data_IF_702839827037
#
_entry.id   IF_702839827037
#
_cell.length_a   1.000
_cell.length_b   1.000
_cell.length_c   1.000
_cell.angle_alpha   90.00
_cell.angle_beta   90.00
_cell.angle_gamma   90.00
#
_symmetry.space_group_name_H-M   'P 1'
#
loop_
_entity.id
_entity.type
_entity.pdbx_description
1 polymer ?
#
# COMPACT_ATOMS: atom_id res chain seq x y z
N UNK A 1 3.02 26.86 -22.37
CA UNK A 1 2.91 26.36 -20.79
C UNK A 1 2.08 24.73 -21.09
N UNK A 2 1.36 24.62 -22.52
CA UNK A 2 1.06 23.33 -22.65
C UNK A 2 1.78 22.13 -22.41
N UNK A 3 3.16 22.68 -22.76
CA UNK A 3 4.38 21.40 -23.16
C UNK A 3 4.52 21.04 -22.10
N UNK A 4 5.03 21.91 -21.12
CA UNK A 4 5.07 21.63 -19.72
C UNK A 4 4.80 20.52 -18.93
N UNK A 5 2.90 21.07 -18.96
CA UNK A 5 2.08 19.92 -18.62
C UNK A 5 1.95 18.52 -19.06
N UNK A 6 2.02 18.60 -20.18
CA UNK A 6 2.01 17.27 -21.05
C UNK A 6 3.16 16.53 -20.79
N UNK A 7 4.55 17.13 -20.72
CA UNK A 7 5.88 16.17 -20.58
C UNK A 7 5.96 15.54 -18.93
N UNK A 8 5.16 16.22 -18.10
CA UNK A 8 5.28 15.84 -16.18
C UNK A 8 4.04 14.73 -16.26
N UNK A 9 2.73 15.08 -17.39
CA UNK A 9 1.88 13.71 -17.42
C UNK A 9 2.46 12.60 -18.03
N UNK A 10 3.62 12.97 -19.05
CA UNK A 10 4.52 11.75 -19.74
C UNK A 10 5.35 11.08 -18.59
N UNK A 11 5.97 11.86 -17.98
CA UNK A 11 7.07 11.63 -17.01
C UNK A 11 6.07 10.20 -15.86
N UNK A 12 5.16 11.37 -15.17
CA UNK A 12 4.12 10.33 -14.27
C UNK A 12 3.69 9.59 -14.93
N UNK A 13 3.20 8.90 -15.67
CA UNK A 13 2.48 7.82 -16.32
C UNK A 13 3.58 6.58 -16.87
N UNK A 14 4.86 7.37 -17.14
CA UNK A 14 6.30 6.22 -16.95
C UNK A 14 6.93 5.98 -15.83
N UNK A 15 6.61 6.28 -14.92
CA UNK A 15 6.83 6.27 -13.35
C UNK A 15 6.15 5.37 -12.81
N UNK A 16 4.51 5.45 -13.10
CA UNK A 16 3.68 4.70 -12.63
C UNK A 16 3.84 3.10 -13.17
N UNK A 17 4.29 3.32 -15.01
CA UNK A 17 4.15 1.87 -15.42
C UNK A 17 6.02 1.34 -14.74
N UNK A 18 6.99 2.13 -14.62
CA UNK A 18 7.95 1.58 -13.72
C UNK A 18 7.48 0.50 -12.29
N UNK A 19 6.91 1.63 -11.60
CA UNK A 19 6.63 0.76 -10.41
C UNK A 19 5.52 0.12 -10.34
N UNK A 20 4.52 -0.07 -11.75
CA UNK A 20 3.98 -1.25 -11.80
C UNK A 20 4.64 -2.59 -12.33
N UNK A 21 5.84 -2.71 -13.12
CA UNK A 21 6.67 -3.58 -13.92
C UNK A 21 7.35 -3.89 -12.20
N UNK A 22 8.00 -3.04 -11.71
CA UNK A 22 8.84 -3.18 -10.36
C UNK A 22 7.81 -4.62 -9.42
N UNK A 23 7.03 -3.87 -9.18
CA UNK A 23 6.12 -4.44 -7.92
C UNK A 23 5.30 -6.36 -8.96
N UNK A 24 5.33 -6.41 -10.23
CA UNK A 24 5.23 -7.62 -10.02
C UNK A 24 6.03 -8.77 -10.70
N UNK A 25 7.73 -7.87 -11.16
CA UNK A 25 8.70 -8.37 -11.03
C UNK A 25 9.36 -9.15 -9.81
N UNK A 26 8.96 -7.92 -8.70
CA UNK A 26 9.06 -8.65 -7.00
C UNK A 26 8.65 -9.59 -6.81
N UNK A 27 6.70 -9.78 -7.12
CA UNK A 27 6.18 -10.70 -7.07
C UNK A 27 6.39 -12.44 -7.52
N UNK A 28 6.78 -11.85 -9.05
CA UNK A 28 7.09 -13.02 -9.77
C UNK A 28 8.44 -14.03 -9.19
N UNK A 29 9.46 -12.87 -8.62
CA UNK A 29 10.81 -13.68 -7.53
C UNK A 29 10.37 -13.78 -6.60
N UNK A 30 9.12 -13.40 -5.57
CA UNK A 30 9.15 -14.21 -4.93
C UNK A 30 8.03 -15.64 -4.54
N UNK A 31 7.43 -15.45 -5.99
CA UNK A 31 6.49 -16.62 -6.09
C UNK A 31 7.76 -18.17 -6.23
N UNK A 32 8.68 -17.68 -6.92
CA UNK A 32 9.85 -18.92 -7.62
C UNK A 32 10.58 -19.20 -6.24
N UNK A 33 10.91 -18.50 -5.53
CA UNK A 33 11.78 -18.37 -3.83
C UNK A 33 10.70 -18.86 -3.23
N UNK A 34 9.63 -19.02 -2.96
CA UNK A 34 8.33 -19.57 -1.78
C UNK A 34 9.60 -20.58 -1.11
N UNK A 35 9.18 -20.19 0.40
CA UNK A 35 9.59 -21.55 1.18
C UNK A 35 11.34 -21.31 1.56
N UNK A 36 11.57 -20.37 0.86
CA UNK A 36 13.45 -20.40 0.87
C UNK A 36 13.19 -19.33 2.11
N UNK A 37 14.23 -19.49 2.70
CA UNK A 37 14.59 -18.43 4.58
C UNK A 37 16.31 -18.05 3.85
N UNK A 38 16.67 -16.90 3.31
CA UNK A 38 18.05 -16.69 3.19
C UNK A 38 18.49 -15.83 3.97
N UNK A 39 19.12 -15.12 4.78
CA UNK A 39 19.99 -14.11 5.77
C UNK A 39 20.14 -13.12 4.32
N UNK A 40 20.13 -11.93 3.91
CA UNK A 40 20.40 -10.66 3.25
C UNK A 40 21.80 -10.39 4.27
N UNK A 41 21.36 -9.71 5.30
CA UNK A 41 22.22 -9.32 6.69
C UNK A 41 22.09 -10.10 7.74
N UNK A 42 22.81 -10.47 8.17
CA UNK A 42 22.94 -11.84 9.04
C UNK A 42 21.86 -11.08 10.62
N UNK A 43 21.14 -11.78 11.18
CA UNK A 43 20.39 -11.43 11.95
C UNK A 43 19.66 -10.04 11.63
N UNK A 44 19.65 -9.27 11.10
CA UNK A 44 18.51 -7.79 10.66
C UNK A 44 17.82 -8.07 9.22
N UNK A 45 18.31 -9.06 8.48
CA UNK A 45 17.49 -8.49 7.31
C UNK A 45 17.62 -10.15 6.76
N UNK A 46 16.29 -10.87 6.43
CA UNK A 46 16.02 -11.85 5.73
C UNK A 46 15.47 -11.59 4.18
N UNK A 47 15.64 -12.43 3.80
CA UNK A 47 15.21 -12.64 2.03
C UNK A 47 13.98 -14.03 2.77
N UNK A 48 12.81 -13.79 3.50
CA UNK A 48 11.62 -14.53 3.71
C UNK A 48 10.83 -14.32 3.04
N UNK A 49 10.78 -14.71 1.90
CA UNK A 49 9.43 -14.72 0.92
C UNK A 49 7.94 -15.40 1.55
N UNK A 50 6.95 -14.57 1.68
CA UNK A 50 5.74 -15.22 2.24
C UNK A 50 4.47 -15.05 1.05
N UNK A 51 3.59 -15.62 0.31
CA UNK A 51 2.60 -15.21 0.20
C UNK A 51 1.87 -14.66 0.69
N UNK A 52 0.81 -13.76 0.67
CA UNK A 52 0.28 -12.97 1.78
C UNK A 52 -1.54 -13.52 1.24
N UNK A 53 -1.58 -14.63 2.13
CA UNK A 53 -2.95 -15.51 1.55
C UNK A 53 -4.33 -14.88 2.30
N UNK A 54 -3.95 -14.11 3.54
CA UNK A 54 -4.68 -13.73 4.76
C UNK A 54 -4.71 -12.44 3.97
N UNK A 55 -5.81 -11.87 3.62
CA UNK A 55 -6.04 -10.33 3.31
C UNK A 55 -5.99 -8.96 3.76
N UNK A 56 -5.04 -9.28 4.92
CA UNK A 56 -4.38 -8.18 5.67
C UNK A 56 -3.44 -8.01 5.98
N UNK A 57 -2.65 -6.97 5.42
CA UNK A 57 -1.11 -7.34 5.99
C UNK A 57 -0.36 -7.25 7.55
N UNK A 58 -1.46 -6.31 7.97
CA UNK A 58 -1.16 -6.28 9.52
C UNK A 58 -1.83 -7.18 10.21
N UNK A 59 -2.55 -8.02 9.49
CA UNK A 59 -3.08 -9.46 10.69
C UNK A 59 -1.62 -10.59 10.22
N UNK A 60 -1.08 -10.18 8.85
CA UNK A 60 -0.12 -11.73 8.39
C UNK A 60 1.49 -10.79 9.12
N UNK A 61 1.50 -9.91 8.98
CA UNK A 61 3.10 -9.38 9.64
C UNK A 61 2.88 -9.30 11.15
N UNK A 62 1.84 -9.20 12.16
CA UNK A 62 1.75 -9.36 13.00
C UNK A 62 0.79 -10.78 14.11
N UNK A 63 0.51 -11.45 12.63
CA UNK A 63 -0.22 -12.97 13.21
C UNK A 63 -1.46 -12.30 14.12
N UNK A 64 -2.27 -11.77 14.17
CA UNK A 64 -3.55 -11.02 15.13
C UNK A 64 -4.60 -11.89 15.05
N UNK A 65 -4.65 -13.15 14.23
CA UNK A 65 -5.43 -13.72 14.07
C UNK A 65 -6.93 -13.34 14.01
N UNK A 66 -6.96 -11.99 13.28
CA UNK A 66 -8.31 -10.94 12.89
C UNK A 66 -8.94 -11.79 11.54
N UNK A 67 -9.93 -11.52 12.00
CA UNK A 67 -10.99 -12.14 10.36
C UNK A 67 -10.56 -11.09 9.12
N UNK A 68 -11.01 -11.63 8.47
CA UNK A 68 -11.15 -10.97 7.00
C UNK A 68 -12.08 -9.85 7.33
N UNK A 69 -13.22 -9.86 7.52
CA UNK A 69 -14.70 -9.44 8.19
C UNK A 69 -14.44 -8.52 8.55
N UNK A 70 -13.91 -8.56 9.78
CA UNK A 70 -13.00 -7.22 11.20
C UNK A 70 -12.20 -6.41 10.25
N UNK A 71 -11.24 -6.98 9.52
CA UNK A 71 -10.75 -5.71 8.76
C UNK A 71 -11.38 -4.86 7.75
N UNK A 72 -12.04 -5.39 6.92
CA UNK A 72 -12.99 -4.97 6.17
C UNK A 72 -13.90 -3.81 7.04
N UNK A 73 -14.87 -4.28 7.72
CA UNK A 73 -15.56 -2.95 8.66
C UNK A 73 -14.32 -1.85 9.32
N UNK A 74 -13.08 -2.34 10.54
CA UNK A 74 -12.46 -1.26 10.49
C UNK A 74 -12.31 -0.43 9.32
N UNK A 75 -11.67 -0.83 8.18
CA UNK A 75 -11.13 0.18 7.11
C UNK A 75 -12.46 1.27 6.55
N UNK A 76 -13.53 0.15 6.33
CA UNK A 76 -14.89 0.98 6.42
C UNK A 76 -15.08 2.60 7.33
N UNK A 77 -14.86 1.98 8.89
CA UNK A 77 -15.15 2.53 9.60
C UNK A 77 -13.94 3.82 9.71
N UNK A 78 -13.16 3.20 9.47
CA UNK A 78 -11.89 4.83 9.68
C UNK A 78 -12.11 5.96 8.21
N UNK A 79 -12.33 5.17 6.96
CA UNK A 79 -13.06 5.91 5.72
C UNK A 79 -14.02 6.73 6.31
N UNK A 80 -14.68 6.31 6.85
CA UNK A 80 -16.33 6.99 7.32
C UNK A 80 -15.88 8.44 8.12
N UNK A 81 -15.07 7.91 8.94
CA UNK A 81 -14.96 9.07 10.03
C UNK A 81 -13.78 9.96 9.35
N UNK A 82 -12.64 9.51 8.78
CA UNK A 82 -11.71 10.28 7.65
C UNK A 82 -12.57 11.11 7.22
N UNK A 83 -13.87 10.82 6.31
CA UNK A 83 -14.66 11.80 5.33
C UNK A 83 -15.31 12.94 6.32
N UNK A 84 -15.78 12.54 7.16
CA UNK A 84 -16.63 13.25 8.17
C UNK A 84 -15.63 14.24 8.79
N UNK A 85 -14.39 13.57 8.87
CA UNK A 85 -13.44 14.67 9.73
C UNK A 85 -13.05 15.35 8.28
N UNK A 86 -12.44 16.00 7.58
CA UNK A 86 -11.95 16.28 6.38
C UNK A 86 -13.46 16.96 5.76
N UNK A 87 -14.65 16.96 6.02
CA UNK A 87 -15.83 17.98 5.75
C UNK A 87 -15.84 18.71 6.72
N UNK A 88 -15.69 18.69 8.27
CA UNK A 88 -15.93 19.20 9.37
C UNK A 88 -14.49 20.44 9.17
N UNK A 89 -13.63 19.88 8.98
CA UNK A 89 -12.04 21.09 8.56
C UNK A 89 -12.48 21.87 7.58
N UNK A 90 -13.16 21.30 6.59
CA UNK A 90 -13.73 22.49 5.55
C UNK A 90 -14.44 23.24 5.95
N UNK A 91 -15.85 22.83 6.35
CA UNK A 91 -16.84 23.72 6.72
C UNK A 91 -16.24 24.21 7.91
N UNK A 92 -15.35 24.92 8.62
CA UNK A 92 -14.43 24.92 9.10
C UNK A 92 -13.65 26.67 8.82
N UNK A 93 -12.78 25.82 8.06
CA UNK A 93 -12.29 26.68 7.15
C UNK A 93 -12.78 27.52 6.13
N UNK A 94 -13.93 27.69 5.70
CA UNK A 94 -14.59 28.49 4.95
C UNK A 94 -15.71 29.67 5.56
N UNK A 95 -15.83 29.11 7.67
CA UNK A 95 -16.37 30.01 8.35
C UNK A 95 -15.32 30.71 9.01
N UNK A 96 -14.37 30.65 8.55
CA UNK A 96 -13.16 32.15 9.06
C UNK A 96 -12.71 32.73 8.13
N UNK A 97 -13.04 32.62 7.02
CA UNK A 97 -12.76 33.72 5.52
C UNK A 97 -13.86 34.32 5.68
#
# INVERSE_FOLDING_TARGET
>A
MNKLIKNKDRTIKVMILVLVMLDQMIKIIVKAYYGIKTPIIKDILYFAPVLNDNYSYINSLFNLGWSRIFHILLVVFILFFSYYAFKYLEARTIKIQ
#
